data_IF_213401199430
#
_entry.id   IF_213401199430
#
_cell.length_a   1.000
_cell.length_b   1.000
_cell.length_c   1.000
_cell.angle_alpha   90.00
_cell.angle_beta   90.00
_cell.angle_gamma   90.00
#
_symmetry.space_group_name_H-M   'P 1'
#
loop_
_entity.id
_entity.type
_entity.pdbx_description
1 polymer ?
#
# COMPACT_ATOMS: atom_id res chain seq x y z
N UNK A 1 -7.82 -8.05 -21.21
CA UNK A 1 -7.86 -8.63 -20.57
C UNK A 1 -7.08 -7.72 -19.35
N UNK A 2 -7.97 -7.87 -18.33
CA UNK A 2 -7.52 -7.02 -16.93
C UNK A 2 -6.01 -7.60 -16.09
N UNK A 3 -5.31 -6.98 -16.79
CA UNK A 3 -3.77 -7.60 -16.10
C UNK A 3 -4.21 -6.67 -13.98
N UNK A 4 -4.35 -7.93 -13.67
CA UNK A 4 -4.31 -7.78 -11.97
C UNK A 4 -3.13 -7.23 -11.80
N UNK A 5 -2.87 -5.78 -11.25
CA UNK A 5 -2.07 -5.11 -11.12
C UNK A 5 -1.66 -5.61 -9.92
N UNK A 6 -0.87 -6.72 -9.76
CA UNK A 6 -0.04 -7.21 -8.80
C UNK A 6 1.27 -6.36 -7.94
N UNK A 7 0.84 -6.23 -7.15
CA UNK A 7 2.06 -5.12 -6.32
C UNK A 7 3.14 -5.49 -6.67
N UNK A 8 4.33 -4.67 -6.95
CA UNK A 8 5.85 -5.21 -7.40
C UNK A 8 6.50 -5.00 -5.44
N UNK A 9 7.20 -6.24 -5.06
CA UNK A 9 8.11 -5.71 -3.67
C UNK A 9 8.93 -4.54 -3.91
N UNK A 10 8.88 -3.75 -2.98
CA UNK A 10 10.26 -2.89 -2.91
C UNK A 10 9.42 -1.54 -3.60
N UNK A 11 8.73 -1.68 -4.40
CA UNK A 11 7.65 -0.34 -4.85
C UNK A 11 6.88 0.36 -4.22
N UNK A 12 6.94 1.62 -4.73
CA UNK A 12 6.03 2.70 -4.28
C UNK A 12 4.32 2.65 -4.93
N UNK A 13 3.13 2.72 -4.45
CA UNK A 13 1.66 2.89 -4.63
C UNK A 13 1.10 3.92 -4.33
N UNK A 14 0.74 4.61 -4.89
CA UNK A 14 -0.30 5.61 -4.34
C UNK A 14 -1.76 4.92 -4.53
N UNK A 15 -2.93 5.13 -3.18
CA UNK A 15 -3.90 4.18 -3.09
C UNK A 15 -4.93 5.19 -3.13
N UNK A 16 -6.15 4.52 -4.22
CA UNK A 16 -7.34 5.40 -4.67
C UNK A 16 -8.39 4.60 -4.34
N UNK A 17 -9.41 5.08 -3.48
CA UNK A 17 -9.28 5.73 -2.11
C UNK A 17 -8.11 5.71 -1.12
N UNK A 18 -7.48 6.52 -0.81
CA UNK A 18 -6.81 6.43 0.75
C UNK A 18 -7.25 5.14 1.54
N UNK A 19 -6.15 4.28 1.88
CA UNK A 19 -6.80 3.17 2.87
C UNK A 19 -7.04 3.77 4.50
N UNK A 20 -7.86 3.52 5.43
CA UNK A 20 -7.80 4.07 6.59
C UNK A 20 -7.93 2.65 7.74
N UNK A 21 -6.78 2.54 8.42
CA UNK A 21 -6.10 1.73 9.30
C UNK A 21 -6.01 2.12 10.44
N UNK A 22 -6.32 1.90 11.51
CA UNK A 22 -6.34 2.16 12.79
C UNK A 22 -6.51 3.91 13.30
N UNK A 23 -7.65 4.41 12.56
CA UNK A 23 -8.11 5.65 12.45
C UNK A 23 -6.80 6.82 11.59
N UNK A 24 -6.06 5.98 10.83
CA UNK A 24 -4.53 6.62 10.12
C UNK A 24 -5.29 6.89 8.74
N UNK A 25 -5.23 7.49 7.78
CA UNK A 25 -5.45 7.82 6.48
C UNK A 25 -3.86 7.19 5.73
N UNK A 26 -3.81 6.44 4.73
CA UNK A 26 -2.60 5.96 3.92
C UNK A 26 -3.38 6.25 2.78
N UNK A 27 -2.36 6.78 1.91
CA UNK A 27 -2.39 7.33 0.83
C UNK A 27 -1.38 6.83 -0.52
N UNK A 28 -0.09 6.65 0.25
CA UNK A 28 1.32 6.22 -0.21
C UNK A 28 1.72 5.00 0.11
N UNK A 29 1.95 3.77 -0.57
CA UNK A 29 2.44 2.67 0.33
C UNK A 29 3.45 1.94 -0.64
N UNK A 30 4.19 1.57 0.07
CA UNK A 30 5.71 0.41 -0.54
C UNK A 30 5.16 -1.10 -0.26
N UNK A 31 5.25 -1.54 -1.57
CA UNK A 31 5.04 -3.41 -1.06
C UNK A 31 6.24 -3.55 -0.76
N UNK A 32 5.99 -4.58 0.55
CA UNK A 32 7.13 -5.52 0.96
C UNK A 32 7.12 -6.70 0.09
N UNK A 33 5.88 -7.36 0.51
CA UNK A 33 5.50 -8.85 -0.02
C UNK A 33 4.22 -9.07 -0.12
N UNK A 34 3.97 -10.23 -0.93
CA UNK A 34 2.59 -10.39 -1.28
C UNK A 34 2.33 -11.69 0.14
N UNK A 35 1.62 -11.63 0.73
CA UNK A 35 1.12 -12.29 2.12
C UNK A 35 0.69 -13.69 1.07
N UNK A 36 1.25 -14.70 1.34
CA UNK A 36 0.57 -16.21 0.26
C UNK A 36 -0.31 -16.97 0.81
N UNK A 37 -0.79 -16.28 2.02
CA UNK A 37 -1.88 -16.85 2.41
C UNK A 37 -3.10 -17.11 1.87
N UNK A 38 -3.08 -18.63 1.87
CA UNK A 38 -4.03 -19.34 0.62
C UNK A 38 -5.51 -18.69 1.23
N UNK A 39 -6.01 -18.38 2.16
CA UNK A 39 -7.34 -18.22 2.83
C UNK A 39 -7.36 -16.68 2.15
N UNK A 40 -6.14 -15.87 1.97
CA UNK A 40 -6.65 -14.32 1.14
C UNK A 40 -5.15 -14.01 0.27
N UNK A 41 -5.90 -14.55 -0.77
CA UNK A 41 -4.61 -14.52 -1.71
C UNK A 41 -4.27 -13.24 -2.56
N UNK A 42 -5.04 -11.83 -2.09
CA UNK A 42 -4.86 -10.67 -2.64
C UNK A 42 -4.45 -9.99 -1.57
N UNK A 43 -3.70 -10.69 -0.46
CA UNK A 43 -3.43 -9.72 0.78
C UNK A 43 -1.65 -9.15 0.38
N UNK A 44 -1.51 -8.19 1.06
CA UNK A 44 -0.07 -7.72 0.76
C UNK A 44 0.17 -7.42 1.81
N UNK A 45 1.78 -7.12 2.54
CA UNK A 45 2.56 -6.52 3.47
C UNK A 45 2.81 -5.33 3.16
N UNK A 46 2.32 -4.14 3.44
CA UNK A 46 3.03 -3.08 3.00
C UNK A 46 3.35 -2.45 4.24
N UNK A 47 4.58 -1.26 3.56
CA UNK A 47 4.84 0.01 4.71
C UNK A 47 4.34 1.08 4.00
N UNK A 48 3.34 2.03 4.68
CA UNK A 48 2.65 3.61 4.38
C UNK A 48 3.49 4.27 5.19
N UNK A 49 3.12 5.68 4.86
CA UNK A 49 3.51 6.96 5.90
C UNK A 49 1.86 6.98 5.52
N UNK A 50 1.35 7.70 6.95
CA UNK A 50 0.13 8.27 7.16
C UNK A 50 0.39 9.61 7.03
N UNK A 51 -1.02 10.34 6.33
CA UNK A 51 -1.05 11.45 6.41
C UNK A 51 -0.87 12.45 7.46
N UNK A 52 0.28 13.42 7.04
CA UNK A 52 0.59 14.13 8.71
C UNK A 52 1.74 13.18 8.97
N UNK A 53 1.83 12.37 9.22
CA UNK A 53 2.97 11.13 9.53
C UNK A 53 4.43 11.26 8.96
N UNK A 54 5.19 11.03 9.27
CA UNK A 54 6.86 10.63 9.35
C UNK A 54 7.02 9.54 9.11
N UNK A 55 6.92 9.12 9.77
CA UNK A 55 7.15 7.39 10.30
C UNK A 55 6.47 6.50 9.24
N UNK A 56 7.13 5.33 8.93
CA UNK A 56 6.70 3.94 8.06
C UNK A 56 6.30 3.14 8.63
N UNK A 57 5.22 2.59 8.72
CA UNK A 57 4.36 1.86 9.44
C UNK A 57 3.89 0.67 8.42
N UNK A 58 4.56 -0.61 9.15
CA UNK A 58 4.04 -1.33 8.48
C UNK A 58 2.46 -2.39 8.63
N UNK A 59 1.49 -2.55 7.49
CA UNK A 59 -0.02 -3.15 7.80
C UNK A 59 -0.43 -4.31 6.20
N UNK A 60 -1.08 -5.09 7.16
CA UNK A 60 -2.06 -5.63 5.65
C UNK A 60 -2.77 -4.94 4.85
N UNK A 61 -2.53 -4.58 3.39
CA UNK A 61 -3.56 -4.11 2.81
C UNK A 61 -4.26 -5.38 1.87
N UNK A 62 -5.36 -5.17 2.27
CA UNK A 62 -6.42 -6.37 1.45
C UNK A 62 -6.59 -5.71 0.19
N UNK A 63 -6.82 -6.28 -0.93
CA UNK A 63 -7.67 -5.88 -1.91
C UNK A 63 -9.19 -6.42 -2.14
N UNK A 64 -9.74 -6.27 -1.52
CA UNK A 64 -11.34 -7.47 -1.18
C UNK A 64 -12.66 -6.94 -0.96
N UNK A 65 -12.83 -5.24 -0.46
CA UNK A 65 -13.76 -4.89 0.08
C UNK A 65 -13.99 -3.31 -0.59
N UNK A 66 -13.60 -2.53 -0.76
CA UNK A 66 -13.50 -0.77 -1.03
C UNK A 66 -13.32 -0.29 -2.18
N UNK A 67 -12.36 -1.40 -3.05
CA UNK A 67 -12.26 -0.65 -4.68
C UNK A 67 -11.46 0.12 -4.79
N UNK A 68 -10.35 -0.21 -3.77
CA UNK A 68 -8.51 0.64 -3.51
C UNK A 68 -7.80 0.25 -4.88
N UNK A 69 -7.69 1.05 -5.51
CA UNK A 69 -6.32 0.70 -7.11
C UNK A 69 -5.22 1.34 -6.47
N UNK A 70 -4.15 0.75 -7.13
CA UNK A 70 -3.05 1.23 -6.97
C UNK A 70 -2.33 1.83 -8.47
N UNK A 71 -1.71 2.57 -7.86
CA UNK A 71 -1.06 3.31 -9.35
C UNK A 71 0.25 3.38 -8.84
N UNK A 72 1.16 3.27 -9.74
CA UNK A 72 3.12 3.55 -9.09
C UNK A 72 2.96 4.73 -9.12
N UNK A 73 3.43 4.93 -8.08
CA UNK A 73 4.13 6.16 -7.68
C UNK A 73 5.69 6.48 -6.98
N UNK A 74 5.95 7.56 -7.04
CA UNK A 74 7.54 7.84 -6.76
C UNK A 74 7.58 7.54 -5.04
N UNK A 75 9.21 7.22 -4.51
CA UNK A 75 8.91 6.90 -3.31
C UNK A 75 8.90 8.52 -2.41
N UNK A 76 8.36 8.94 -1.38
CA UNK A 76 8.03 10.09 -0.80
C UNK A 76 9.50 10.61 -1.10
N UNK A 77 10.35 11.81 -1.13
CA UNK A 77 10.81 12.35 -1.16
C UNK A 77 11.43 12.86 0.70
N UNK A 78 11.86 12.22 0.84
CA UNK A 78 12.73 12.74 2.21
C UNK A 78 13.63 13.73 2.02
N UNK A 79 12.75 14.59 2.08
CA UNK A 79 14.16 15.70 1.70
C UNK A 79 15.08 15.52 3.01
N UNK A 80 15.94 15.47 3.38
CA UNK A 80 17.44 14.97 3.98
C UNK A 80 17.14 16.61 4.17
N UNK A 81 16.86 16.87 5.15
CA UNK A 81 17.71 18.25 5.96
C UNK A 81 18.70 18.21 7.23
#
# INVERSE_FOLDING_TARGET
MSEKRDMIDGKWYKLTPPSVIGGKSYSLVCCEYKDLNPKYPNDYIVKGISEGGTELESFILRFGDKGVCVELAEPPTQESN
#
